data_IF_526009799947
#
_entry.id   IF_526009799947
#
_cell.length_a   1.000
_cell.length_b   1.000
_cell.length_c   1.000
_cell.angle_alpha   90.00
_cell.angle_beta   90.00
_cell.angle_gamma   90.00
#
_symmetry.space_group_name_H-M   'P 1'
#
loop_
_entity.id
_entity.type
_entity.pdbx_description
1 polymer ?
#
# COMPACT_ATOMS: atom_id res chain seq x y z
N UNK A 1 31.19 -1.30 2.49
CA UNK A 1 29.62 -0.94 2.97
C UNK A 1 29.11 -1.82 1.24
N UNK A 2 28.76 -2.52 1.36
CA UNK A 2 27.84 -2.85 0.14
C UNK A 2 26.59 -2.33 0.87
N UNK A 3 25.37 -1.63 0.74
CA UNK A 3 24.01 -1.29 0.59
C UNK A 3 23.19 -2.07 -0.02
N UNK A 4 22.19 -2.20 0.20
CA UNK A 4 21.06 -3.32 -0.22
C UNK A 4 20.60 -2.15 -1.27
N UNK A 5 20.74 -1.00 -1.95
CA UNK A 5 20.72 -0.06 -3.20
C UNK A 5 21.33 -0.39 -4.05
N UNK A 6 23.24 -0.80 -3.55
CA UNK A 6 24.21 -1.37 -4.80
C UNK A 6 23.97 -2.71 -5.72
N UNK A 7 22.59 -3.53 -4.96
CA UNK A 7 22.34 -4.67 -5.54
C UNK A 7 21.21 -4.16 -6.67
N UNK A 8 21.26 -5.46 -7.79
CA UNK A 8 19.84 -5.24 -8.61
C UNK A 8 18.70 -5.86 -8.07
N UNK A 9 17.81 -5.03 -7.45
CA UNK A 9 17.06 -5.60 -6.21
C UNK A 9 15.52 -5.57 -7.33
N UNK A 10 15.60 -4.62 -8.08
CA UNK A 10 14.95 -4.86 -9.07
C UNK A 10 15.10 -5.91 -9.64
N UNK A 11 15.35 -6.85 -10.65
CA UNK A 11 15.34 -7.73 -11.36
C UNK A 11 15.09 -8.77 -10.01
N UNK A 12 16.22 -8.46 -8.88
CA UNK A 12 15.76 -9.62 -7.98
C UNK A 12 13.99 -10.18 -7.78
N UNK A 13 13.31 -8.82 -7.21
CA UNK A 13 12.03 -8.85 -7.03
C UNK A 13 11.06 -9.17 -8.26
N UNK A 14 11.77 -9.00 -9.27
CA UNK A 14 10.78 -9.81 -10.80
C UNK A 14 11.23 -10.96 -11.06
N UNK A 15 12.42 -11.88 -10.15
CA UNK A 15 12.74 -13.06 -10.54
C UNK A 15 12.08 -13.84 -9.47
N UNK A 16 11.63 -13.37 -8.19
CA UNK A 16 10.81 -13.87 -7.10
C UNK A 16 9.55 -13.80 -7.10
N UNK A 17 8.95 -12.71 -7.68
CA UNK A 17 7.44 -12.76 -8.30
C UNK A 17 7.40 -13.77 -9.24
N UNK A 18 8.30 -13.66 -9.86
CA UNK A 18 8.33 -14.95 -11.54
C UNK A 18 7.87 -16.20 -10.54
N UNK A 19 9.04 -16.66 -9.86
CA UNK A 19 9.17 -17.83 -9.12
C UNK A 19 7.84 -17.85 -8.25
N UNK A 20 7.02 -16.90 -8.32
CA UNK A 20 5.80 -16.91 -7.32
C UNK A 20 4.34 -16.97 -8.36
N UNK A 21 4.60 -17.24 -9.53
CA UNK A 21 4.04 -17.24 -10.57
C UNK A 21 3.33 -16.05 -11.19
N UNK A 22 3.71 -14.61 -11.10
CA UNK A 22 3.31 -13.28 -11.79
C UNK A 22 3.94 -12.94 -11.93
N UNK A 23 3.64 -12.19 -13.18
CA UNK A 23 4.40 -11.20 -14.23
C UNK A 23 5.42 -9.87 -13.81
N UNK A 24 4.65 -9.15 -12.73
CA UNK A 24 5.59 -8.60 -11.67
C UNK A 24 4.56 -8.19 -11.06
N UNK A 25 4.60 -7.07 -10.05
CA UNK A 25 4.69 -6.93 -8.46
C UNK A 25 3.48 -6.54 -8.23
N UNK A 26 3.09 -5.48 -8.76
CA UNK A 26 1.48 -5.33 -9.09
C UNK A 26 0.51 -6.42 -9.20
N UNK A 27 0.77 -7.19 -10.42
CA UNK A 27 -0.05 -8.54 -10.49
C UNK A 27 0.07 -9.07 -9.39
N UNK A 28 1.04 -9.63 -8.27
CA UNK A 28 1.11 -10.28 -7.05
C UNK A 28 0.25 -9.50 -6.04
N UNK A 29 0.31 -8.14 -6.18
CA UNK A 29 -0.40 -7.42 -5.11
C UNK A 29 -1.85 -7.52 -5.54
N UNK A 30 -2.38 -7.29 -6.61
CA UNK A 30 -3.53 -7.29 -6.94
C UNK A 30 -4.41 -8.46 -7.02
N UNK A 31 -3.90 -9.75 -6.62
CA UNK A 31 -3.74 -11.37 -6.99
C UNK A 31 -4.68 -11.23 -5.43
N UNK A 32 -4.08 -10.80 -4.19
CA UNK A 32 -4.31 -10.69 -3.29
C UNK A 32 -5.10 -9.86 -2.90
N UNK A 33 -6.17 -9.21 -2.78
CA UNK A 33 -7.26 -8.27 -2.25
C UNK A 33 -7.04 -8.53 -0.54
N UNK A 34 -7.12 -7.28 -0.12
CA UNK A 34 -6.76 -6.97 1.00
C UNK A 34 -5.92 -7.34 2.05
N UNK A 35 -4.94 -8.31 1.21
CA UNK A 35 -3.83 -8.60 2.43
C UNK A 35 -2.99 -7.40 3.08
N UNK A 36 -2.45 -7.67 4.00
CA UNK A 36 -1.27 -6.47 4.43
C UNK A 36 -0.21 -6.58 3.33
N UNK A 37 0.32 -4.86 2.95
CA UNK A 37 1.65 -5.01 2.29
C UNK A 37 2.78 -5.58 2.96
N UNK A 38 2.99 -5.30 3.87
CA UNK A 38 4.01 -6.03 4.59
C UNK A 38 3.34 -7.84 5.02
N UNK A 39 2.86 -8.61 4.48
CA UNK A 39 2.21 -9.44 5.05
C UNK A 39 3.00 -10.37 3.32
N UNK A 40 2.27 -9.61 2.19
CA UNK A 40 2.82 -9.73 0.50
C UNK A 40 4.12 -9.66 0.80
N UNK A 41 4.93 -8.57 1.23
CA UNK A 41 6.54 -8.96 1.17
C UNK A 41 7.21 -9.79 1.98
N UNK A 42 6.57 -10.24 3.00
CA UNK A 42 6.91 -11.19 3.96
C UNK A 42 6.88 -12.74 3.19
N UNK A 43 5.81 -13.01 2.30
CA UNK A 43 5.66 -14.16 1.47
C UNK A 43 6.52 -14.11 0.37
N UNK A 44 7.08 -12.69 -0.45
CA UNK A 44 8.06 -12.92 -1.26
C UNK A 44 9.67 -12.91 -1.35
N UNK A 45 9.69 -12.80 0.03
CA UNK A 45 11.15 -12.54 1.02
C UNK A 45 10.97 -14.29 1.70
N UNK A 46 9.63 -15.09 1.73
CA UNK A 46 10.07 -16.46 2.47
C UNK A 46 10.28 -16.99 1.03
N UNK A 47 9.92 -16.76 -0.62
CA UNK A 47 10.33 -16.97 -1.68
C UNK A 47 12.06 -17.43 -2.48
N UNK A 48 12.65 -15.88 -1.35
CA UNK A 48 13.99 -16.67 -1.39
C UNK A 48 15.03 -17.38 -0.97
N UNK A 49 15.99 -17.44 -1.74
CA UNK A 49 17.03 -18.68 -0.79
C UNK A 49 17.93 -17.91 -0.42
N UNK A 50 18.50 -18.88 0.79
CA UNK A 50 19.28 -18.40 1.98
C UNK A 50 20.35 -17.45 1.89
N UNK A 51 20.73 -17.29 0.85
CA UNK A 51 21.99 -16.61 0.16
C UNK A 51 21.54 -15.66 -1.04
N UNK A 52 20.15 -15.03 -0.74
CA UNK A 52 19.80 -13.75 -1.49
C UNK A 52 20.08 -12.55 -1.12
N UNK A 53 20.42 -11.45 -1.87
CA UNK A 53 20.61 -10.31 -0.84
C UNK A 53 19.50 -9.53 -1.09
N UNK A 54 19.81 -9.12 0.65
CA UNK A 54 18.55 -8.57 1.32
C UNK A 54 17.72 -7.36 0.47
N UNK A 55 16.46 -7.66 0.02
CA UNK A 55 15.18 -7.08 -0.07
C UNK A 55 15.06 -6.42 0.81
N UNK A 56 14.79 -4.73 0.88
CA UNK A 56 14.14 -3.99 2.00
C UNK A 56 12.45 -4.06 1.69
N UNK A 57 11.42 -4.06 2.58
CA UNK A 57 10.27 -3.45 1.99
C UNK A 57 9.89 -1.91 1.36
N UNK A 58 10.85 -1.12 1.87
CA UNK A 58 10.83 0.23 0.82
C UNK A 58 10.82 -0.08 -0.79
N UNK A 59 11.78 -0.96 -0.90
CA UNK A 59 12.11 -1.52 -2.34
C UNK A 59 11.01 -2.07 -3.30
N UNK A 60 10.16 -2.79 -2.38
CA UNK A 60 8.77 -3.48 -2.66
C UNK A 60 8.41 -2.83 -3.20
N UNK A 61 7.98 -1.68 -1.89
CA UNK A 61 6.81 -0.61 -2.59
C UNK A 61 7.44 0.57 -3.45
N UNK A 62 8.45 0.97 -3.48
CA UNK A 62 9.04 1.42 -4.59
C UNK A 62 9.32 0.97 -6.07
N UNK A 63 9.07 -0.41 -6.17
CA UNK A 63 8.76 -1.26 -7.52
C UNK A 63 7.34 -1.16 -7.83
N UNK A 64 6.17 -1.92 -6.67
CA UNK A 64 4.59 -1.89 -6.75
C UNK A 64 4.29 -0.34 -7.15
N UNK A 65 4.53 0.75 -6.85
CA UNK A 65 4.36 1.95 -7.41
C UNK A 65 4.75 2.66 -8.57
N UNK A 66 6.24 2.28 -8.57
CA UNK A 66 6.78 2.37 -9.72
C UNK A 66 6.19 2.07 -10.94
N UNK A 67 5.64 0.59 -10.88
CA UNK A 67 4.91 -0.07 -12.10
C UNK A 67 3.17 0.96 -12.01
N UNK A 68 2.74 1.00 -11.31
CA UNK A 68 1.73 1.47 -11.41
C UNK A 68 1.56 2.70 -11.43
N UNK A 69 2.62 3.39 -11.41
CA UNK A 69 2.76 4.64 -12.09
C UNK A 69 2.75 4.69 -13.44
N UNK A 70 3.70 3.91 -14.09
CA UNK A 70 3.75 3.49 -16.01
C UNK A 70 2.55 2.68 -16.46
N UNK A 71 2.03 2.43 -15.54
CA UNK A 71 0.29 1.50 -16.11
C UNK A 71 -0.74 2.97 -15.74
N UNK A 72 -0.39 4.13 -15.38
CA UNK A 72 -1.59 4.87 -15.34
C UNK A 72 -2.32 4.73 -14.35
N UNK A 73 -1.66 3.92 -13.10
CA UNK A 73 -2.73 3.38 -12.24
C UNK A 73 -2.21 3.48 -10.71
N UNK A 74 -1.40 4.74 -10.64
CA UNK A 74 -0.55 4.72 -9.37
C UNK A 74 -1.88 5.22 -8.19
N UNK A 75 -3.02 6.42 -8.92
CA UNK A 75 -4.29 6.79 -7.62
C UNK A 75 -4.74 5.90 -7.47
N UNK A 76 -5.13 4.51 -8.19
CA UNK A 76 -5.52 3.38 -7.60
C UNK A 76 -4.46 2.80 -6.29
N UNK A 77 -3.10 2.45 -6.94
CA UNK A 77 -2.26 2.17 -6.06
C UNK A 77 -2.26 2.43 -4.73
N UNK A 78 -2.23 4.16 -4.91
CA UNK A 78 -2.10 4.55 -3.41
C UNK A 78 -3.93 4.90 -2.86
N UNK A 79 -4.44 4.39 -3.32
CA UNK A 79 -5.93 3.75 -2.96
C UNK A 79 -6.22 2.72 -2.00
N UNK A 80 -5.53 1.98 -2.73
CA UNK A 80 -5.52 0.62 -2.47
C UNK A 80 -4.33 0.35 -1.17
N UNK A 81 -3.28 0.62 -0.95
CA UNK A 81 -2.74 0.77 0.11
C UNK A 81 -3.33 1.75 1.09
N UNK A 82 -4.37 2.21 1.42
CA UNK A 82 -4.76 2.87 2.17
C UNK A 82 -5.82 1.90 2.53
N UNK A 83 -6.82 0.82 1.71
CA UNK A 83 -7.61 0.31 1.76
C UNK A 83 -6.57 -0.59 2.99
N UNK A 84 -5.71 -1.31 2.53
CA UNK A 84 -5.59 -2.34 3.28
C UNK A 84 -4.80 -2.02 4.64
N UNK A 85 -4.66 -0.87 4.72
CA UNK A 85 -3.96 0.02 5.91
C UNK A 85 -5.44 -0.02 6.72
N UNK A 86 -6.44 0.31 6.52
CA UNK A 86 -7.90 0.38 6.93
C UNK A 86 -7.93 -0.99 7.51
N UNK A 87 -7.78 -1.87 6.46
CA UNK A 87 -8.37 -3.33 6.85
C UNK A 87 -7.49 -3.58 7.93
N UNK A 88 -6.16 -3.63 8.49
CA UNK A 88 -4.89 -4.18 9.06
C UNK A 88 -5.33 -3.63 10.09
N UNK A 89 -5.88 -2.27 10.53
CA UNK A 89 -5.95 -1.45 11.83
C UNK A 89 -7.50 -0.92 12.33
N UNK A 90 -8.32 -1.20 10.79
CA UNK A 90 -9.61 -1.31 11.69
C UNK A 90 -10.47 -2.17 11.22
N UNK A 91 -9.98 -3.30 10.87
CA UNK A 91 -10.96 -4.79 10.62
C UNK A 91 -12.71 -4.79 11.40
N UNK A 92 -12.75 -3.80 12.45
CA UNK A 92 -14.12 -4.06 13.76
C UNK A 92 -15.04 -2.84 12.91
N UNK A 93 -14.66 -1.71 12.21
CA UNK A 93 -15.09 -0.76 11.62
C UNK A 93 -14.60 0.90 11.86
N UNK A 94 -14.84 2.00 11.81
CA UNK A 94 -14.47 3.30 11.43
C UNK A 94 -14.45 3.42 12.57
N UNK A 95 -15.27 3.22 13.45
CA UNK A 95 -15.42 4.14 14.98
C UNK A 95 -15.44 2.82 16.11
N UNK A 96 -15.19 1.53 15.49
CA UNK A 96 -15.90 0.36 16.73
C UNK A 96 -14.59 -0.33 17.02
N UNK A 97 -14.69 -0.68 18.22
CA UNK A 97 -13.43 -1.92 18.81
C UNK A 97 -12.47 -1.03 19.88
N UNK A 98 -11.31 -1.60 20.90
CA UNK A 98 -11.28 -0.34 21.61
C UNK A 98 -9.81 0.01 21.11
N UNK A 99 -9.74 1.53 21.59
CA UNK A 99 -8.34 2.31 21.21
C UNK A 99 -8.75 2.80 19.75
N UNK A 100 -9.70 3.27 19.72
CA UNK A 100 -10.36 3.46 17.92
C UNK A 100 -9.55 5.05 17.68
N UNK A 101 -9.45 5.56 18.34
CA UNK A 101 -8.33 6.70 18.01
C UNK A 101 -7.00 6.62 17.50
N UNK A 102 -6.81 5.83 18.63
CA UNK A 102 -4.85 5.34 18.12
C UNK A 102 -4.96 4.45 16.92
N UNK A 103 -5.72 3.73 16.85
CA UNK A 103 -5.97 2.95 15.50
C UNK A 103 -6.11 3.47 14.20
N UNK A 104 -6.94 4.49 14.04
CA UNK A 104 -7.20 5.77 12.96
C UNK A 104 -5.93 6.22 12.96
N UNK A 105 -4.91 6.84 14.33
CA UNK A 105 -3.97 7.30 14.30
C UNK A 105 -2.49 6.29 13.53
N UNK A 106 -2.67 5.32 13.93
CA UNK A 106 -1.93 4.13 13.15
C UNK A 106 -2.22 3.91 12.12
N UNK A 107 -3.53 3.61 11.64
CA UNK A 107 -3.91 3.74 9.69
C UNK A 107 -2.98 4.80 9.16
N UNK A 108 -3.45 6.44 9.63
CA UNK A 108 -2.76 7.13 8.81
C UNK A 108 -1.19 6.67 9.06
N UNK A 109 -0.47 6.80 9.97
CA UNK A 109 0.67 6.80 9.94
C UNK A 109 1.77 5.03 8.94
N UNK A 110 0.73 4.27 8.96
CA UNK A 110 0.91 3.13 8.41
C UNK A 110 0.62 3.47 6.88
N UNK A 111 -0.09 4.20 6.56
CA UNK A 111 -0.53 4.57 4.87
C UNK A 111 1.13 4.49 3.76
N UNK A 112 0.91 3.29 2.98
CA UNK A 112 2.03 3.29 1.86
C UNK A 112 1.99 4.41 1.05
N UNK A 113 2.97 5.38 0.59
CA UNK A 113 3.12 6.50 -0.61
C UNK A 113 4.19 6.04 -1.16
N UNK A 114 4.33 6.11 -2.41
CA UNK A 114 5.53 6.46 -3.39
C UNK A 114 6.84 6.64 -2.50
N UNK A 115 7.55 6.07 -2.67
CA UNK A 115 8.84 5.94 -1.77
C UNK A 115 9.89 7.35 -2.03
N UNK A 116 9.84 6.94 -3.98
CA UNK A 116 10.48 8.19 -4.30
C UNK A 116 10.19 9.43 -4.21
N UNK A 117 8.51 9.52 -4.23
CA UNK A 117 7.98 10.96 -4.56
C UNK A 117 7.48 11.17 -3.50
N UNK A 118 7.39 10.76 -2.54
CA UNK A 118 7.16 11.06 -0.87
C UNK A 118 6.56 11.96 -0.78
N UNK A 119 7.69 13.28 -0.45
CA UNK A 119 7.19 15.07 -0.15
C UNK A 119 6.24 15.30 -1.08
N UNK A 120 5.94 15.23 -2.47
CA UNK A 120 5.08 15.26 -2.97
C UNK A 120 3.49 14.62 -2.71
N UNK A 121 3.53 13.45 -2.70
CA UNK A 121 2.44 13.13 -2.37
C UNK A 121 1.61 13.08 -0.63
N UNK A 122 2.67 13.32 0.20
CA UNK A 122 2.63 13.43 1.68
C UNK A 122 1.43 14.90 2.14
N UNK A 123 1.50 15.64 1.15
CA UNK A 123 0.52 16.43 1.28
C UNK A 123 -0.96 16.17 1.00
N UNK A 124 -1.40 15.26 -0.24
CA UNK A 124 -2.07 14.86 -0.88
C UNK A 124 -2.67 14.17 -0.17
N UNK A 125 -1.84 13.42 0.70
CA UNK A 125 -2.31 12.03 1.51
C UNK A 125 -3.13 12.75 2.55
N UNK A 126 -2.32 13.81 3.26
CA UNK A 126 -2.71 14.16 4.66
C UNK A 126 -4.02 15.08 4.45
N UNK A 127 -4.36 15.52 3.14
CA UNK A 127 -6.12 15.98 2.90
C UNK A 127 -6.91 15.17 2.34
N UNK A 128 -6.36 13.77 1.76
CA UNK A 128 -7.27 12.43 1.81
C UNK A 128 -7.49 12.17 2.96
N UNK A 129 -6.66 12.06 4.24
CA UNK A 129 -6.96 11.69 5.22
C UNK A 129 -8.64 12.80 5.79
N UNK A 130 -7.92 14.34 5.81
CA UNK A 130 -9.00 15.19 6.41
C UNK A 130 -10.03 14.80 6.13
N UNK A 131 -10.40 14.58 4.26
CA UNK A 131 -11.72 14.29 3.55
C UNK A 131 -12.28 13.68 3.92
N UNK A 132 -11.69 12.24 4.19
CA UNK A 132 -12.08 10.92 5.33
C UNK A 132 -12.46 10.82 6.32
N UNK A 133 -11.68 11.78 7.20
CA UNK A 133 -12.65 12.00 8.05
C UNK A 133 -13.73 12.72 8.29
N UNK A 134 -13.76 14.31 7.43
CA UNK A 134 -14.90 14.84 7.26
C UNK A 134 -16.29 14.10 6.66
N UNK A 135 -15.76 13.39 5.82
CA UNK A 135 -17.17 12.50 5.31
C UNK A 135 -17.95 11.69 6.26
N UNK A 136 -17.07 11.80 7.00
CA UNK A 136 -18.07 11.05 8.41
C UNK A 136 -18.63 9.13 7.93
N UNK A 137 -17.54 8.69 7.77
CA UNK A 137 -17.72 6.86 7.33
C UNK A 137 -18.89 6.44 7.96
N UNK A 138 -19.58 5.64 8.06
CA UNK A 138 -20.79 4.54 8.90
C UNK A 138 -19.60 4.04 10.03
N UNK A 139 -20.06 3.71 11.31
CA UNK A 139 -19.46 3.16 12.32
C UNK A 139 -18.66 1.45 11.92
N UNK A 140 -19.30 0.96 10.80
CA UNK A 140 -18.83 -0.47 10.91
C UNK A 140 -18.40 -0.40 9.91
N UNK A 141 -17.97 0.89 8.67
CA UNK A 141 -17.00 0.99 7.68
C UNK A 141 -16.20 0.50 7.49
N UNK A 142 -15.49 -0.68 6.98
CA UNK A 142 -14.24 -1.07 6.78
C UNK A 142 -13.94 -1.37 5.02
N UNK A 143 -13.16 -0.32 4.32
CA UNK A 143 -13.53 -0.82 2.53
C UNK A 143 -12.43 -2.60 2.97
N UNK A 144 -13.32 -3.07 1.33
CA UNK A 144 -12.44 -4.48 0.79
C UNK A 144 -12.09 -3.71 0.08
N UNK A 145 -12.39 -2.57 -0.97
CA UNK A 145 -11.14 -2.36 -2.07
C UNK A 145 -11.13 -0.81 -2.37
N UNK A 146 -10.78 -0.23 -3.23
CA UNK A 146 -10.04 1.00 -3.69
C UNK A 146 -11.33 1.86 -4.38
N UNK A 147 -12.18 0.85 -4.88
CA UNK A 147 -13.35 0.84 -5.44
C UNK A 147 -14.58 1.34 -4.55
N UNK A 148 -14.73 1.15 -3.44
CA UNK A 148 -15.18 1.81 -2.07
C UNK A 148 -15.92 3.12 -2.63
N UNK A 149 -17.28 3.56 -2.11
CA UNK A 149 -17.55 4.63 -2.92
C UNK A 149 -17.36 5.85 -2.22
N UNK A 150 -16.46 5.76 -0.61
CA UNK A 150 -16.33 6.82 -0.30
C UNK A 150 -14.85 7.21 -0.48
N UNK A 151 -13.86 5.65 -0.56
CA UNK A 151 -13.06 6.07 -0.87
C UNK A 151 -12.26 6.80 -2.95
N UNK A 152 -13.28 6.55 -3.22
CA UNK A 152 -13.94 7.31 -4.54
C UNK A 152 -13.57 8.56 -4.65
N UNK A 153 -15.05 8.91 -3.73
CA UNK A 153 -15.30 10.39 -3.51
C UNK A 153 -14.26 11.20 -2.93
N UNK A 154 -13.28 10.36 -1.69
CA UNK A 154 -12.42 11.58 -1.08
C UNK A 154 -11.46 11.45 -2.49
N UNK A 155 -10.84 10.69 -2.70
CA UNK A 155 -10.57 11.14 -3.93
C UNK A 155 -10.30 11.50 -5.34
N UNK A 156 -11.36 11.43 -5.62
CA UNK A 156 -11.45 12.22 -6.42
C UNK A 156 -11.66 13.63 -6.70
N UNK A 157 -11.71 13.99 -5.20
CA UNK A 157 -11.92 15.10 -5.13
C UNK A 157 -10.12 16.04 -4.33
N UNK A 158 -9.59 14.73 -4.04
CA UNK A 158 -8.08 15.58 -3.62
C UNK A 158 -6.74 15.38 -4.66
N UNK A 159 -6.85 13.89 -5.03
CA UNK A 159 -5.77 13.14 -5.71
C UNK A 159 -6.19 13.17 -7.17
N UNK A 160 -5.35 13.85 -7.74
CA UNK A 160 -5.21 14.33 -9.40
C UNK A 160 -5.35 12.91 -10.19
N UNK A 161 -5.92 13.15 -11.51
CA UNK A 161 -5.82 11.53 -11.98
C UNK A 161 -4.35 11.81 -12.62
#
# INVERSE_FOLDING_TARGET
MDTAWNYDWRSQIDALVSKLGYDNVRSFVYANPGVPLGQLYKSLIDAAEINSAPIAFIQFLEKLFSESKKDNCLRFAVADSLVRSLRKNLRAGWNKGKRIIERRANTRSEWYLPPSDYSRYSELANRVWARLTESAPPDDWCPISASDEIIQQVFNTVWPD
#
